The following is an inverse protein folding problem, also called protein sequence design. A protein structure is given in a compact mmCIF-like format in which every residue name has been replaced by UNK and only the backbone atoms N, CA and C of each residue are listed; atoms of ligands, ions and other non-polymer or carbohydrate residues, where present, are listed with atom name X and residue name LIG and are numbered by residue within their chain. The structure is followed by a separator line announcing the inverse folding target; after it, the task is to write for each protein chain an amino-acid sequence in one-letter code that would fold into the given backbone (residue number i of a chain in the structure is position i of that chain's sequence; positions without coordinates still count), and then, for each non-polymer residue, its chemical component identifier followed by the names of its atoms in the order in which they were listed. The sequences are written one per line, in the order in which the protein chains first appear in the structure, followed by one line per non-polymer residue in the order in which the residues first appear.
data_IF_359353296597
#
_entry.id   IF_359353296597
#
_cell.length_a   1.000
_cell.length_b   1.000
_cell.length_c   1.000
_cell.angle_alpha   90.00
_cell.angle_beta   90.00
_cell.angle_gamma   90.00
#
_symmetry.space_group_name_H-M   'P 1'
#
loop_
_entity.id
_entity.type
_entity.pdbx_description
1 polymer ?
#
# COMPACT_ATOMS: atom_id res chain seq x y z
N UNK A 1 -19.12 -15.31 24.96
CA UNK A 1 -19.03 -14.44 23.78
C UNK A 1 -18.83 -13.49 23.88
N UNK A 2 -18.17 -13.07 22.78
CA UNK A 2 -16.87 -11.67 22.67
C UNK A 2 -17.44 -10.87 21.75
N UNK A 3 -17.83 -9.61 22.08
CA UNK A 3 -18.91 -8.69 21.41
C UNK A 3 -17.59 -7.71 20.49
N UNK A 4 -17.01 -7.90 19.06
CA UNK A 4 -16.30 -7.16 18.71
C UNK A 4 -16.91 -5.75 17.98
N UNK A 5 -16.28 -5.30 18.85
CA UNK A 5 -16.87 -3.62 18.40
C UNK A 5 -16.55 -2.76 17.29
N UNK A 6 -17.46 -2.98 16.10
CA UNK A 6 -17.12 -2.54 15.44
C UNK A 6 -16.74 -0.93 15.25
N UNK A 7 -15.66 0.02 15.32
CA UNK A 7 -15.69 1.10 15.55
C UNK A 7 -16.35 1.87 14.21
N UNK A 8 -17.29 2.08 13.92
CA UNK A 8 -17.76 3.00 12.49
C UNK A 8 -17.39 4.46 12.65
N UNK A 9 -15.92 4.97 11.68
CA UNK A 9 -15.60 6.11 11.52
C UNK A 9 -16.61 6.64 11.06
N UNK A 10 -17.32 8.62 11.43
CA UNK A 10 -18.27 9.17 10.87
C UNK A 10 -17.67 9.51 9.54
N UNK A 11 -18.84 9.84 8.28
CA UNK A 11 -18.73 10.36 7.55
C UNK A 11 -17.96 11.37 7.18
N UNK A 12 -17.40 11.54 6.17
CA UNK A 12 -16.47 12.95 5.75
C UNK A 12 -17.36 13.98 5.61
N UNK A 13 -17.02 15.12 6.05
CA UNK A 13 -17.32 16.40 5.79
C UNK A 13 -18.03 16.63 4.16
N UNK A 14 -19.20 17.16 4.41
CA UNK A 14 -20.33 17.63 2.47
C UNK A 14 -18.92 18.51 2.23
N UNK A 15 -18.53 18.33 0.83
CA UNK A 15 -17.75 18.91 0.59
C UNK A 15 -16.22 18.66 -0.50
N UNK A 16 -15.51 17.68 0.49
CA UNK A 16 -14.20 17.42 0.39
C UNK A 16 -14.29 16.02 -0.71
N UNK A 17 -14.30 16.40 -1.55
CA UNK A 17 -13.88 15.04 -2.69
C UNK A 17 -12.73 14.16 -1.83
N UNK A 18 -13.37 12.68 -1.73
CA UNK A 18 -12.90 11.58 -0.97
C UNK A 18 -12.06 10.68 -1.99
N UNK A 19 -11.03 10.16 -0.96
CA UNK A 19 -9.79 9.84 -1.80
C UNK A 19 -10.05 8.50 -2.42
N UNK A 20 -11.03 7.76 -2.42
CA UNK A 20 -11.56 6.92 -3.44
C UNK A 20 -11.84 8.01 -4.21
N UNK A 21 -12.63 8.95 -4.67
CA UNK A 21 -12.88 9.58 -5.77
C UNK A 21 -11.88 10.27 -6.48
N UNK A 22 -11.12 10.09 -5.62
CA UNK A 22 -9.39 11.34 -6.59
C UNK A 22 -8.51 10.04 -7.32
N UNK A 23 -8.44 8.78 -6.68
CA UNK A 23 -8.15 8.08 -7.22
C UNK A 23 -8.75 7.16 -8.34
N UNK A 24 -10.22 7.31 -8.54
CA UNK A 24 -11.08 6.53 -9.68
C UNK A 24 -10.67 6.77 -10.50
N UNK A 25 -10.12 7.61 -11.41
CA UNK A 25 -9.80 7.81 -12.90
C UNK A 25 -8.30 6.81 -12.90
N UNK A 26 -7.42 6.71 -11.73
CA UNK A 26 -6.42 6.08 -12.07
C UNK A 26 -6.16 4.99 -11.82
N UNK A 27 -7.75 3.97 -10.48
CA UNK A 27 -7.38 2.67 -10.65
C UNK A 27 -8.27 2.20 -11.91
N UNK A 28 -9.32 3.02 -12.64
CA UNK A 28 -10.72 2.35 -13.64
C UNK A 28 -9.08 2.32 -14.77
N UNK A 29 -8.01 3.09 -14.64
CA UNK A 29 -7.47 3.23 -15.90
C UNK A 29 -6.22 1.84 -15.99
N UNK A 30 -5.86 1.20 -14.42
CA UNK A 30 -5.47 -0.03 -14.04
C UNK A 30 -6.39 -0.94 -14.08
N UNK A 31 -7.37 -1.01 -14.01
CA UNK A 31 -8.73 -2.19 -13.87
C UNK A 31 -9.23 -2.33 -15.48
N UNK A 32 -9.23 -1.41 -15.93
CA UNK A 32 -9.57 -1.60 -17.90
C UNK A 32 -8.30 -2.52 -18.55
N UNK A 33 -6.98 -2.45 -17.61
CA UNK A 33 -5.78 -3.19 -18.57
C UNK A 33 -5.51 -4.84 -17.80
N UNK A 34 -5.69 -4.96 -16.09
CA UNK A 34 -6.09 -6.00 -15.91
C UNK A 34 -6.73 -6.57 -16.61
N UNK A 35 -6.24 -8.09 -16.75
CA UNK A 35 -7.44 -9.30 -17.20
C UNK A 35 -8.12 -9.74 -16.24
N UNK A 36 -9.20 -9.70 -16.34
CA UNK A 36 -9.94 -10.00 -15.64
C UNK A 36 -10.91 -8.41 -14.68
N UNK A 37 -10.23 -7.61 -14.64
CA UNK A 37 -10.62 -6.67 -13.73
C UNK A 37 -9.72 -6.57 -12.47
N UNK A 38 -9.75 -5.92 -11.89
CA UNK A 38 -9.86 -5.84 -10.10
C UNK A 38 -10.73 -6.55 -8.73
N UNK A 39 -9.79 -7.76 -8.28
CA UNK A 39 -11.11 -8.55 -7.61
C UNK A 39 -11.08 -8.15 -6.14
N UNK A 40 -10.51 -7.21 -5.32
CA UNK A 40 -10.82 -6.77 -4.12
C UNK A 40 -10.80 -5.59 -4.00
N UNK A 41 -11.37 -5.12 -2.85
CA UNK A 41 -11.53 -3.51 -2.21
C UNK A 41 -10.25 -2.69 -2.05
N UNK A 42 -10.02 -1.33 -2.53
CA UNK A 42 -9.43 -0.98 -1.78
C UNK A 42 -9.97 0.22 -1.10
N UNK A 43 -10.19 -0.01 0.49
CA UNK A 43 -10.61 1.05 1.30
C UNK A 43 -9.38 1.98 1.67
N UNK A 44 -9.76 3.38 2.18
CA UNK A 44 -8.56 4.51 3.16
C UNK A 44 -9.34 5.12 4.02
N UNK A 45 -8.26 5.81 4.66
CA UNK A 45 -8.67 6.35 6.03
C UNK A 45 -9.51 7.51 5.98
N UNK A 46 -9.75 7.44 4.84
CA UNK A 46 -11.51 8.50 5.29
C UNK A 46 -12.70 8.09 5.28
N UNK A 47 -12.37 6.51 4.94
CA UNK A 47 -14.02 5.87 4.97
C UNK A 47 -14.38 5.36 4.08
N UNK A 48 -13.90 6.44 2.67
CA UNK A 48 -14.15 5.99 1.51
C UNK A 48 -13.70 4.48 0.82
N UNK A 49 -13.85 4.07 -0.23
CA UNK A 49 -13.83 2.78 -1.05
C UNK A 49 -14.23 2.71 -2.30
N UNK A 50 -12.69 2.04 -2.97
CA UNK A 50 -13.08 1.91 -4.05
C UNK A 50 -13.50 0.04 -4.18
N UNK A 51 -14.70 -0.28 -4.50
CA UNK A 51 -15.72 -1.82 -4.82
C UNK A 51 -14.60 -2.11 -5.69
N UNK A 52 -14.55 -3.82 -5.98
CA UNK A 52 -14.20 -4.54 -6.76
C UNK A 52 -15.04 -4.33 -8.04
N UNK A 53 -13.88 -4.48 -9.22
CA UNK A 53 -14.97 -4.70 -10.65
C UNK A 53 -15.12 -5.58 -11.13
N UNK A 54 -14.42 -7.33 -10.44
CA UNK A 54 -14.71 -8.33 -10.86
C UNK A 54 -14.66 -9.10 -9.50
N UNK A 55 -15.29 -8.95 -8.36
CA UNK A 55 -15.46 -9.36 -7.24
C UNK A 55 -15.04 -11.09 -6.84
N UNK A 56 -13.71 -11.51 -6.49
CA UNK A 56 -13.37 -12.76 -5.87
C UNK A 56 -14.50 -13.31 -5.01
N UNK A 57 -15.14 -14.60 -5.39
CA UNK A 57 -15.90 -15.26 -3.97
C UNK A 57 -15.70 -14.80 -2.29
N UNK A 58 -14.20 -14.30 -2.01
CA UNK A 58 -13.98 -14.47 -0.82
C UNK A 58 -12.56 -13.17 -1.18
N UNK A 59 -13.12 -11.88 -1.72
CA UNK A 59 -12.62 -10.77 -2.31
C UNK A 59 -11.55 -10.11 -1.11
N UNK A 60 -10.57 -10.33 -1.12
CA UNK A 60 -9.91 -9.76 0.19
C UNK A 60 -9.92 -7.96 0.02
N UNK A 61 -9.80 -7.12 1.66
CA UNK A 61 -9.72 -5.87 1.32
C UNK A 61 -8.12 -5.37 1.07
N UNK A 62 -7.59 -4.58 0.61
CA UNK A 62 -6.60 -3.62 0.96
C UNK A 62 -6.66 -2.33 1.44
N UNK A 63 -6.66 -2.14 2.73
CA UNK A 63 -6.84 -0.73 3.52
C UNK A 63 -5.63 -0.33 3.63
N UNK A 64 -5.55 1.21 3.03
CA UNK A 64 -4.87 2.13 3.48
C UNK A 64 -5.15 3.09 4.64
N UNK A 65 -4.98 2.54 5.83
CA UNK A 65 -4.92 3.00 7.16
C UNK A 65 -4.83 4.29 7.33
N UNK A 66 -3.29 4.78 6.77
CA UNK A 66 -2.85 5.78 6.70
C UNK A 66 -2.38 6.33 5.63
N UNK A 67 -2.72 7.56 5.35
CA UNK A 67 -2.03 8.73 4.20
C UNK A 67 -0.45 8.38 3.74
N UNK A 68 0.02 8.23 4.84
CA UNK A 68 1.53 7.70 4.56
C UNK A 68 1.59 6.24 3.97
N UNK A 69 0.85 5.29 3.46
CA UNK A 69 0.80 4.31 2.50
C UNK A 69 0.80 4.87 0.74
N UNK A 70 0.09 5.62 0.69
CA UNK A 70 -0.06 6.19 -0.62
C UNK A 70 1.19 7.22 -0.74
N UNK A 71 1.73 7.87 0.56
CA UNK A 71 3.34 8.54 -0.03
C UNK A 71 4.24 8.02 -0.22
N UNK A 72 4.27 6.42 0.41
CA UNK A 72 5.36 5.63 0.10
C UNK A 72 5.15 5.21 -1.15
N UNK A 73 4.31 4.34 -1.62
CA UNK A 73 3.83 4.04 -3.09
C UNK A 73 4.30 5.16 -4.21
N UNK A 74 3.83 6.67 -3.89
CA UNK A 74 4.34 7.88 -4.58
C UNK A 74 5.90 8.26 -4.76
N UNK A 75 6.73 7.65 -3.87
CA UNK A 75 8.32 8.06 -3.77
C UNK A 75 8.38 6.59 -4.36
N UNK A 76 7.83 5.76 -4.24
CA UNK A 76 9.30 4.36 -4.80
C UNK A 76 7.84 3.48 -5.28
N UNK A 77 7.58 3.76 -6.06
CA UNK A 77 6.29 3.35 -7.32
C UNK A 77 6.80 1.90 -7.82
N UNK A 78 7.28 1.29 -6.72
CA UNK A 78 7.72 -0.20 -6.89
C UNK A 78 7.30 -1.33 -5.94
N UNK A 79 7.63 -1.82 -5.59
CA UNK A 79 7.02 -2.90 -4.77
C UNK A 79 7.24 -2.42 -3.43
N UNK A 80 8.02 -2.04 -2.99
CA UNK A 80 9.32 -1.76 -1.70
C UNK A 80 8.04 -0.07 -1.20
N UNK A 81 7.82 0.23 -1.76
CA UNK A 81 6.79 1.36 -1.35
C UNK A 81 5.67 0.41 -0.26
N UNK A 82 5.05 -0.34 -1.24
CA UNK A 82 3.89 -1.00 -0.67
C UNK A 82 4.68 -2.09 0.56
N UNK A 83 5.27 -2.81 0.02
CA UNK A 83 5.97 -3.26 1.47
C UNK A 83 6.35 -2.86 2.30
N UNK A 84 6.84 -1.68 2.31
CA UNK A 84 7.72 -0.37 3.54
C UNK A 84 6.01 -0.20 4.29
N UNK A 85 4.78 0.12 3.48
CA UNK A 85 3.61 0.61 3.63
C UNK A 85 2.45 -0.29 4.64
N UNK A 86 3.01 -1.55 4.35
CA UNK A 86 2.29 -3.07 4.94
C UNK A 86 2.87 -3.09 6.56
N UNK A 87 4.66 -2.97 6.33
CA UNK A 87 5.76 -3.42 7.85
C UNK A 87 5.04 -2.21 8.62
N UNK A 88 5.19 -1.27 8.43
CA UNK A 88 4.80 0.36 8.75
C UNK A 88 3.22 0.31 9.08
N UNK A 89 2.37 -0.87 9.50
CA UNK A 89 0.68 -0.77 9.55
C UNK A 89 0.14 0.32 8.93
N UNK A 90 0.59 0.49 7.52
CA UNK A 90 0.11 1.96 6.67
C UNK A 90 -1.14 1.39 5.84
N UNK A 91 -0.64 0.00 5.21
CA UNK A 91 -1.72 -0.90 4.40
C UNK A 91 -1.55 -1.94 5.37
N UNK A 92 -3.37 -2.33 5.31
CA UNK A 92 -3.49 -3.53 6.14
C UNK A 92 -4.32 -4.68 4.90
N UNK A 93 -4.23 -5.44 5.18
CA UNK A 93 -4.86 -6.39 4.40
C UNK A 93 -6.48 -7.11 5.30
N UNK A 94 -7.69 -7.02 5.18
CA UNK A 94 -8.57 -7.79 5.59
C UNK A 94 -9.01 -8.79 4.80
N UNK A 95 -8.71 -10.10 5.42
CA UNK A 95 -9.10 -11.13 4.56
C UNK A 95 -7.86 -12.19 4.44
N UNK A 96 -7.72 -13.04 3.26
CA UNK A 96 -6.54 -13.40 3.35
C UNK A 96 -5.25 -13.16 2.36
N UNK A 97 -4.24 -13.19 3.07
CA UNK A 97 -3.04 -11.82 2.70
C UNK A 97 -2.60 -12.81 1.43
N UNK A 98 -2.45 -14.02 1.43
CA UNK A 98 -1.85 -15.42 0.20
C UNK A 98 -2.71 -14.60 -0.79
N UNK A 99 -4.58 -14.65 -0.73
CA UNK A 99 -5.01 -14.41 -2.00
C UNK A 99 -4.86 -13.19 -2.28
N UNK A 100 -4.70 -11.95 -1.06
CA UNK A 100 -4.65 -10.29 -1.76
C UNK A 100 -2.79 -10.57 -2.46
N UNK A 101 -2.13 -11.17 -2.26
CA UNK A 101 -0.69 -10.73 -3.00
C UNK A 101 -1.14 -11.69 -3.96
N UNK A 102 -1.34 -12.76 -4.45
CA UNK A 102 -1.64 -13.49 -5.96
C UNK A 102 -2.96 -12.43 -6.81
N UNK A 103 -3.88 -11.77 -6.06
CA UNK A 103 -5.16 -11.29 -6.50
C UNK A 103 -4.26 -9.81 -7.24
N UNK A 104 -3.43 -9.18 -6.19
CA UNK A 104 -2.94 -7.85 -6.39
C UNK A 104 -1.56 -8.14 -7.40
N UNK A 105 -0.69 -9.42 -8.02
CA UNK A 105 0.07 -9.72 -8.92
C UNK A 105 -0.12 -9.07 -10.08
N UNK A 106 -1.33 -10.44 -10.42
CA UNK A 106 -2.56 -9.98 -11.16
C UNK A 106 -2.52 -8.99 -11.86
N UNK A 107 -3.20 -8.16 -10.99
CA UNK A 107 -3.91 -6.87 -11.14
C UNK A 107 -2.27 -5.60 -11.20
N UNK A 108 -0.98 -5.57 -11.03
CA UNK A 108 0.01 -5.03 -11.72
C UNK A 108 1.05 -5.51 -12.61
N UNK A 109 0.79 -6.88 -13.04
CA UNK A 109 1.20 -6.74 -14.23
C UNK A 109 0.21 -6.52 -15.23
N UNK A 110 -0.58 -5.39 -14.96
CA UNK A 110 -0.73 -4.00 -16.18
C UNK A 110 -0.10 -3.34 -16.09
N UNK A 111 0.40 -2.99 -17.42
CA UNK A 111 1.97 -1.72 -17.26
C UNK A 111 1.22 -0.55 -17.12
N UNK A 112 2.03 0.05 -16.20
CA UNK A 112 1.74 1.62 -16.16
C UNK A 112 2.23 2.25 -17.37
N UNK A 113 1.46 2.81 -17.94
CA UNK A 113 1.60 3.38 -18.93
C UNK A 113 2.26 5.02 -19.05
N UNK A 114 3.18 5.96 -19.69
CA UNK A 114 3.63 7.24 -19.44
C UNK A 114 2.24 8.17 -19.54
N UNK A 115 1.26 7.49 -20.18
CA UNK A 115 0.08 7.91 -19.63
C UNK A 115 -0.75 8.17 -18.94
N UNK A 116 -0.32 7.39 -17.72
CA UNK A 116 -0.77 7.14 -16.31
C UNK A 116 -0.28 8.65 -15.53
N UNK A 117 1.11 8.59 -15.84
CA UNK A 117 1.54 9.89 -14.98
C UNK A 117 0.23 11.38 -14.59
N UNK A 118 0.07 11.51 -15.62
CA UNK A 118 -1.08 12.66 -15.50
C UNK A 118 -2.25 12.66 -14.58
N UNK A 119 -3.46 11.33 -14.62
CA UNK A 119 -3.93 11.10 -13.95
C UNK A 119 -3.14 10.82 -12.45
N UNK A 120 -2.19 9.97 -12.24
CA UNK A 120 -1.93 10.13 -10.98
C UNK A 120 -0.85 11.18 -10.22
N UNK A 121 -0.15 12.21 -10.95
CA UNK A 121 0.14 13.27 -10.32
C UNK A 121 -1.23 14.28 -10.11
N UNK A 122 -2.30 14.35 -10.30
CA UNK A 122 -3.22 15.25 -10.51
C UNK A 122 -4.07 14.20 -8.90
N UNK A 123 -4.13 13.10 -9.22
CA UNK A 123 -4.50 12.36 -7.59
C UNK A 123 -3.50 12.84 -6.85
N UNK A 124 -2.13 12.57 -6.86
CA UNK A 124 -1.27 13.10 -5.82
C UNK A 124 -1.01 14.36 -5.05
N UNK A 125 -1.49 15.34 -6.31
CA UNK A 125 -1.78 16.60 -5.72
C UNK A 125 -2.43 16.58 -4.80
N UNK A 126 -3.46 16.49 -5.65
CA UNK A 126 -5.07 16.76 -4.61
C UNK A 126 -5.34 16.51 -2.96
N UNK A 127 -4.87 14.89 -2.93
CA UNK A 127 -4.28 14.32 -1.60
C UNK A 127 -3.31 14.96 -1.41
N UNK A 128 -2.19 16.20 -1.90
CA UNK A 128 -1.28 16.42 -0.73
C UNK A 128 -0.12 15.65 -0.43
N UNK A 129 -0.42 14.62 -1.35
CA UNK A 129 0.84 13.43 -1.44
C UNK A 129 2.49 14.01 -1.24
N UNK A 130 2.33 15.10 -2.52
CA UNK A 130 3.61 15.31 -2.99
C UNK A 130 4.23 16.47 -1.96
N UNK A 131 3.60 16.78 -1.12
CA UNK A 131 3.87 18.14 0.12
C UNK A 131 4.37 17.04 1.17
N UNK A 132 4.18 16.22 1.34
CA UNK A 132 4.71 15.48 2.37
C UNK A 132 6.06 14.66 2.53
N UNK A 133 6.89 14.83 3.54
CA UNK A 133 8.29 14.24 3.36
C UNK A 133 8.11 12.71 3.54
N UNK A 134 8.95 11.86 2.93
CA UNK A 134 9.60 10.79 3.11
C UNK A 134 9.10 10.07 4.52
N UNK A 135 7.82 9.13 4.87
CA UNK A 135 7.96 8.44 5.80
C UNK A 135 9.05 7.65 6.12
N UNK A 136 9.81 7.82 7.60
CA UNK A 136 10.74 7.03 8.15
C UNK A 136 10.91 5.33 7.83
N UNK A 137 11.90 4.97 7.27
CA UNK A 137 11.78 3.31 7.02
C UNK A 137 10.92 2.85 7.93
N UNK A 138 10.82 1.68 7.86
CA UNK A 138 10.38 0.46 8.96
C UNK A 138 11.49 -0.02 9.85
N UNK A 139 11.01 -0.18 11.04
CA UNK A 139 12.30 -0.92 11.68
C UNK A 139 12.71 -2.13 12.14
N UNK A 140 11.83 -2.78 11.37
CA UNK A 140 13.14 -3.95 10.11
C UNK A 140 13.58 -3.68 9.30
N UNK A 141 14.08 -2.43 8.53
CA UNK A 141 14.82 -2.09 7.46
C UNK A 141 15.92 -1.77 8.22
N UNK A 142 16.71 -2.79 7.77
CA UNK A 142 18.51 -2.26 8.45
C UNK A 142 19.39 -1.16 7.07
N UNK A 143 20.04 -0.52 8.07
CA UNK A 143 20.39 0.92 7.49
C UNK A 143 22.09 0.75 7.70
N UNK A 144 22.37 -0.52 6.89
CA UNK A 144 24.07 -0.52 6.47
C UNK A 144 24.91 0.43 6.24
N UNK A 145 25.97 0.82 6.96
CA UNK A 145 26.52 2.03 7.08
C UNK A 145 28.08 1.41 6.16
N UNK A 146 29.44 2.16 6.09
CA UNK A 146 30.83 1.71 5.51
C UNK A 146 30.96 1.06 4.28
N UNK A 147 31.57 0.68 3.65
CA UNK A 147 32.51 0.15 2.27
C UNK A 147 31.74 -0.65 2.09
N UNK A 148 31.00 -1.10 1.24
CA UNK A 148 30.72 -2.31 0.55
C UNK A 148 31.94 -3.08 0.30
N UNK A 149 31.86 -4.56 1.02
CA UNK A 149 32.87 -5.66 1.30
C UNK A 149 33.91 -4.83 2.48
N UNK A 150 33.16 -4.81 3.43
CA UNK A 150 34.00 -4.40 4.31
C UNK A 150 33.91 -5.64 5.60
N UNK A 151 34.71 -6.25 6.33
CA UNK A 151 33.87 -7.04 7.16
C UNK A 151 33.46 -6.42 8.81
N UNK A 152 33.22 -5.12 9.08
CA UNK A 152 32.31 -4.68 9.87
C UNK A 152 30.81 -4.66 9.30
N UNK A 153 30.88 -4.11 7.67
CA UNK A 153 29.46 -3.68 7.24
C UNK A 153 28.41 -5.59 7.00
N UNK A 154 29.86 -6.47 6.96
CA UNK A 154 29.66 -7.89 6.69
C UNK A 154 29.01 -8.45 7.82
N UNK A 155 29.51 -8.09 8.86
CA UNK A 155 29.18 -8.64 10.45
C UNK A 155 27.78 -7.61 10.85
N UNK A 156 27.84 -6.52 10.24
CA UNK A 156 26.53 -5.92 10.73
C UNK A 156 25.57 -6.51 9.86
N UNK A 157 25.20 -6.68 8.24
CA UNK A 157 24.13 -7.39 8.05
C UNK A 157 23.90 -9.01 7.98
N UNK A 158 25.09 -10.11 8.55
CA UNK A 158 24.78 -10.62 9.35
C UNK A 158 24.01 -10.85 10.47
N UNK A 159 24.21 -10.44 11.71
CA UNK A 159 23.63 -9.62 12.71
C UNK A 159 22.08 -9.64 12.49
N UNK A 160 21.84 -8.52 11.70
CA UNK A 160 20.82 -8.21 11.93
C UNK A 160 19.55 -9.20 10.96
N UNK A 161 20.31 -10.15 10.25
CA UNK A 161 19.39 -11.33 9.64
C UNK A 161 19.44 -12.45 10.07
N UNK A 162 20.21 -12.72 11.33
CA UNK A 162 20.45 -13.92 11.52
C UNK A 162 20.57 -14.57 13.38
N UNK A 163 20.84 -13.00 14.42
CA UNK A 163 21.11 -12.82 15.11
C UNK A 163 19.27 -12.57 15.62
N UNK A 164 18.81 -14.15 15.72
CA UNK A 164 17.49 -13.98 15.76
C UNK A 164 17.20 -15.04 17.10
N UNK A 165 16.58 -14.64 18.43
CA UNK A 165 17.18 -15.71 19.57
C UNK A 165 15.88 -17.11 19.18
N UNK A 166 16.32 -17.56 20.03
CA UNK A 166 15.26 -18.69 20.24
C UNK A 166 14.35 -18.71 20.86
N UNK A 167 13.44 -17.73 21.39
CA UNK A 167 12.86 -17.50 22.23
C UNK A 167 11.17 -17.69 21.63
N UNK A 168 11.11 -17.94 20.48
CA UNK A 168 9.96 -17.83 19.51
C UNK A 168 9.05 -19.11 20.05
#
# INVERSE_FOLDING_TARGET
MATTSSSQKPPAAPGATSVAAELAELVGLLDSRAEGGRAFTLAFWDGSELPPTNPHPDAPTLRFAKRDALVRMVREPNELGMARAWVSGELEVDGNLELALDLTEKWRHAPLKPSDAIPAIKAARKLGLLRRSQPPAPEAEIKLQGRLHSAQRDQEAISHHYDVSNEF
#
